data_IF_321359221585
#
_entry.id   IF_321359221585
#
_cell.length_a   1.000
_cell.length_b   1.000
_cell.length_c   1.000
_cell.angle_alpha   90.00
_cell.angle_beta   90.00
_cell.angle_gamma   90.00
#
_symmetry.space_group_name_H-M   'P 1'
#
loop_
_entity.id
_entity.type
_entity.pdbx_description
1 polymer ?
#
# COMPACT_ATOMS: atom_id res chain seq x y z
N UNK A 1 20.31 -12.68 21.70
CA UNK A 1 19.11 -13.84 21.78
C UNK A 1 18.26 -12.93 21.85
N UNK A 2 17.79 -11.82 23.17
CA UNK A 2 17.00 -10.46 23.09
C UNK A 2 17.47 -9.73 22.20
N UNK A 3 18.55 -9.32 21.62
CA UNK A 3 18.59 -8.29 20.85
C UNK A 3 17.84 -8.42 19.49
N UNK A 4 17.63 -9.93 18.72
CA UNK A 4 17.24 -9.63 17.30
C UNK A 4 15.96 -9.41 17.03
N UNK A 5 15.37 -10.14 17.96
CA UNK A 5 13.67 -9.73 17.93
C UNK A 5 13.55 -7.75 18.18
N UNK A 6 14.62 -7.14 19.00
CA UNK A 6 14.16 -5.75 18.56
C UNK A 6 15.34 -5.29 18.28
N UNK A 7 15.57 -5.69 17.32
CA UNK A 7 16.41 -5.26 15.89
C UNK A 7 15.00 -5.38 14.53
N UNK A 8 14.42 -6.30 14.64
CA UNK A 8 13.43 -6.39 13.51
C UNK A 8 11.85 -5.63 13.90
N UNK A 9 11.91 -5.29 14.90
CA UNK A 9 10.97 -4.97 15.50
C UNK A 9 11.14 -3.19 14.82
N UNK A 10 12.27 -2.68 15.18
CA UNK A 10 12.69 -1.63 14.47
C UNK A 10 12.41 -1.01 13.23
N UNK A 11 13.28 -2.44 12.33
CA UNK A 11 13.04 -2.13 10.99
C UNK A 11 11.85 -2.48 10.61
N UNK A 12 10.77 -3.02 10.84
CA UNK A 12 9.59 -3.17 10.65
C UNK A 12 9.50 -1.62 10.90
N UNK A 13 9.30 -1.35 12.23
CA UNK A 13 9.22 -0.24 12.30
C UNK A 13 8.98 1.62 11.46
N UNK A 14 10.65 0.98 11.31
CA UNK A 14 11.24 2.38 10.32
C UNK A 14 10.88 2.05 8.79
N UNK A 15 10.64 0.98 8.23
CA UNK A 15 10.31 0.53 6.86
C UNK A 15 9.07 1.23 6.54
N UNK A 16 8.05 0.88 7.42
CA UNK A 16 6.60 1.39 7.13
C UNK A 16 6.37 3.22 7.71
N UNK A 17 7.29 3.43 8.17
CA UNK A 17 7.27 4.75 8.71
C UNK A 17 7.76 5.60 7.63
N UNK A 18 9.08 5.36 6.59
CA UNK A 18 8.87 5.49 5.82
C UNK A 18 7.61 6.43 4.67
N UNK A 19 6.77 5.02 4.13
CA UNK A 19 5.54 5.33 3.40
C UNK A 19 4.61 6.13 4.35
N UNK A 20 4.57 5.56 5.66
CA UNK A 20 3.46 6.04 6.33
C UNK A 20 3.70 7.87 5.72
N UNK A 21 5.08 8.17 6.05
CA UNK A 21 4.92 10.26 6.19
C UNK A 21 4.87 10.77 4.91
N UNK A 22 4.36 10.24 3.66
CA UNK A 22 3.83 10.94 2.59
C UNK A 22 3.02 10.16 1.73
N UNK A 23 2.59 8.71 1.74
CA UNK A 23 1.70 7.97 1.52
C UNK A 23 0.43 8.68 0.57
N UNK A 24 -0.22 8.48 2.05
CA UNK A 24 -1.67 9.04 2.04
C UNK A 24 -1.81 10.62 1.99
N UNK A 25 -1.15 11.27 2.34
CA UNK A 25 -1.10 12.88 1.83
C UNK A 25 -0.26 13.27 0.67
N UNK A 26 0.49 12.60 -0.04
CA UNK A 26 0.59 12.97 -1.36
C UNK A 26 -0.34 13.60 -1.87
N UNK A 27 -1.35 13.27 -1.89
CA UNK A 27 -2.49 13.65 -3.30
C UNK A 27 -2.65 14.81 -3.25
N UNK A 28 -3.29 15.22 -1.40
CA UNK A 28 -2.96 17.00 -1.29
C UNK A 28 -2.01 18.10 -1.32
N UNK A 29 -1.04 17.52 -1.29
CA UNK A 29 -0.04 18.43 -1.67
C UNK A 29 0.31 18.39 -2.96
N UNK A 30 -0.21 17.35 -3.84
CA UNK A 30 0.23 17.72 -5.50
C UNK A 30 -1.07 18.40 -6.17
N UNK A 31 -2.45 18.12 -5.48
CA UNK A 31 -3.36 19.44 -6.03
C UNK A 31 -2.83 20.91 -5.52
N UNK A 32 -2.35 21.22 -4.26
CA UNK A 32 -1.70 22.21 -3.63
C UNK A 32 -0.78 22.83 -4.67
N UNK A 33 -0.15 22.11 -5.24
CA UNK A 33 1.36 22.47 -5.78
C UNK A 33 0.31 22.65 -7.59
N UNK A 34 -0.60 21.99 -7.90
CA UNK A 34 -1.05 22.77 -9.34
C UNK A 34 -0.96 21.02 -10.21
N UNK A 35 -0.76 19.98 -8.95
CA UNK A 35 -0.40 18.21 -10.33
C UNK A 35 -1.56 17.86 -9.72
N UNK A 36 -2.98 18.52 -9.42
CA UNK A 36 -4.39 18.06 -9.13
C UNK A 36 -4.66 17.06 -10.27
N UNK A 37 -4.49 17.52 -11.30
CA UNK A 37 -5.35 16.36 -12.72
C UNK A 37 -4.09 15.20 -12.74
N UNK A 38 -2.96 14.92 -12.38
CA UNK A 38 -1.43 14.41 -12.55
C UNK A 38 -1.20 13.16 -10.96
N UNK A 39 -2.69 13.41 -10.16
CA UNK A 39 -2.31 12.40 -8.92
C UNK A 39 -1.95 11.03 -9.08
N UNK A 40 -3.09 10.60 -10.23
CA UNK A 40 -3.00 9.53 -10.41
C UNK A 40 -1.84 8.57 -10.74
N UNK A 41 -1.14 9.83 -11.72
CA UNK A 41 0.50 9.32 -12.66
C UNK A 41 1.02 8.67 -11.34
N UNK A 42 1.57 9.33 -9.84
CA UNK A 42 1.97 9.24 -9.02
C UNK A 42 2.09 7.77 -8.40
N UNK A 43 0.65 7.19 -7.98
CA UNK A 43 0.20 6.22 -7.29
C UNK A 43 0.18 5.01 -8.31
N UNK A 44 -0.26 5.36 -10.02
CA UNK A 44 0.25 4.67 -10.85
C UNK A 44 1.71 3.90 -10.92
N UNK A 45 3.01 4.87 -11.04
CA UNK A 45 4.11 4.29 -10.84
C UNK A 45 4.76 3.83 -9.46
N UNK A 46 3.95 3.69 -8.36
CA UNK A 46 4.03 2.70 -7.43
C UNK A 46 3.64 1.25 -7.84
N UNK A 47 2.67 1.20 -8.46
CA UNK A 47 2.18 -0.25 -8.67
C UNK A 47 3.07 -0.55 -9.72
N UNK A 48 3.18 0.53 -11.53
CA UNK A 48 4.12 -0.24 -12.39
C UNK A 48 5.65 -0.75 -11.84
N UNK A 49 5.97 0.22 -11.22
CA UNK A 49 7.07 0.06 -10.46
C UNK A 49 7.45 -1.34 -9.37
N UNK A 50 6.39 -1.19 -9.10
CA UNK A 50 6.30 -2.73 -8.65
C UNK A 50 6.52 -4.30 -9.09
N UNK A 51 6.39 -4.13 -10.13
CA UNK A 51 5.71 -5.16 -11.29
C UNK A 51 7.69 -6.05 -11.07
N UNK A 52 8.69 -4.57 -11.27
CA UNK A 52 9.98 -4.95 -11.80
C UNK A 52 10.87 -5.21 -10.62
N UNK A 53 10.54 -3.90 -10.15
CA UNK A 53 12.12 -4.16 -9.32
C UNK A 53 12.26 -4.86 -8.26
N UNK A 54 10.83 -5.39 -7.37
CA UNK A 54 11.03 -6.52 -6.28
C UNK A 54 11.85 -7.65 -6.66
N UNK A 55 11.64 -7.82 -7.67
CA UNK A 55 12.53 -9.26 -8.52
C UNK A 55 13.53 -8.59 -8.80
N UNK A 56 13.95 -7.41 -9.62
CA UNK A 56 15.08 -7.38 -10.26
C UNK A 56 16.21 -6.91 -8.66
N UNK A 57 15.57 -6.48 -7.42
CA UNK A 57 16.66 -6.29 -6.42
C UNK A 57 16.66 -7.51 -6.06
N UNK A 58 15.85 -8.61 -5.85
CA UNK A 58 15.92 -10.07 -5.04
C UNK A 58 16.50 -10.80 -5.93
N UNK A 59 16.65 -10.61 -7.01
CA UNK A 59 18.01 -11.46 -8.27
C UNK A 59 19.23 -10.66 -7.58
N UNK A 60 19.71 -9.38 -7.32
CA UNK A 60 20.54 -8.82 -6.96
C UNK A 60 21.32 -9.14 -5.47
N UNK A 61 20.01 -9.28 -4.48
CA UNK A 61 20.81 -9.62 -3.37
C UNK A 61 20.63 -11.54 -2.92
N UNK A 62 19.82 -12.13 -3.91
CA UNK A 62 20.34 -13.93 -3.88
C UNK A 62 21.50 -13.95 -4.81
N UNK A 63 22.05 -13.15 -5.70
CA UNK A 63 23.54 -13.29 -6.46
C UNK A 63 24.56 -13.13 -5.86
N UNK A 64 24.65 -11.70 -6.03
CA UNK A 64 25.78 -10.45 -5.74
C UNK A 64 26.11 -10.01 -4.72
N UNK A 65 25.08 -9.19 -3.65
CA UNK A 65 25.00 -8.38 -2.67
C UNK A 65 24.31 -8.97 -1.39
N UNK A 66 24.80 -9.09 -0.21
CA UNK A 66 24.09 -9.50 1.20
C UNK A 66 22.60 -8.98 1.14
N UNK A 67 21.55 -9.32 1.25
CA UNK A 67 20.39 -8.83 1.16
C UNK A 67 19.96 -7.56 2.11
N UNK A 68 20.52 -7.58 3.48
CA UNK A 68 20.89 -6.87 3.87
C UNK A 68 21.61 -4.97 3.12
N UNK A 69 22.49 -5.45 2.78
CA UNK A 69 23.35 -4.49 1.82
C UNK A 69 22.53 -3.73 1.06
N UNK A 70 21.67 -4.65 0.31
CA UNK A 70 21.00 -4.33 -0.63
C UNK A 70 19.75 -3.72 -0.49
N UNK A 71 19.35 -4.13 0.52
CA UNK A 71 18.44 -3.17 1.55
C UNK A 71 18.97 -1.85 1.99
N UNK A 72 19.91 -1.51 2.52
CA UNK A 72 20.76 -0.48 2.79
C UNK A 72 21.26 0.34 1.78
N UNK A 73 21.56 -0.08 0.45
CA UNK A 73 21.61 0.56 -1.25
C UNK A 73 20.19 1.45 -1.38
N UNK A 74 19.23 0.39 -1.63
CA UNK A 74 17.62 0.96 -1.81
C UNK A 74 17.89 1.93 -0.99
N UNK A 75 17.25 1.93 0.43
CA UNK A 75 16.84 2.85 1.24
C UNK A 75 17.76 4.29 0.65
N UNK A 76 19.17 4.01 0.46
CA UNK A 76 20.27 5.61 0.43
C UNK A 76 19.45 5.98 -0.47
N UNK A 77 19.40 5.57 -1.64
CA UNK A 77 18.83 6.06 -3.04
C UNK A 77 17.63 7.10 -2.96
N UNK A 78 16.65 6.10 -2.02
CA UNK A 78 15.47 6.45 -2.11
C UNK A 78 15.20 7.55 -1.36
N UNK A 79 15.96 7.79 0.02
CA UNK A 79 15.92 8.55 0.72
C UNK A 79 16.62 9.84 0.18
N UNK A 80 17.82 9.97 -0.75
CA UNK A 80 18.34 11.24 -0.99
C UNK A 80 17.58 11.29 -2.32
N UNK A 81 17.06 10.76 -3.08
CA UNK A 81 15.95 11.22 -4.26
C UNK A 81 14.58 11.68 -3.29
N UNK A 82 14.30 11.36 -2.32
CA UNK A 82 13.29 12.18 -1.62
C UNK A 82 13.45 13.33 -1.14
N UNK A 83 14.58 13.78 -0.40
CA UNK A 83 15.50 14.42 0.34
C UNK A 83 15.95 15.73 -0.32
N UNK A 84 15.93 15.52 -1.58
CA UNK A 84 16.38 16.50 -3.02
C UNK A 84 15.04 16.87 -3.64
N UNK A 85 13.87 15.66 -3.34
CA UNK A 85 12.53 16.75 -4.44
C UNK A 85 12.15 17.28 -3.21
N UNK A 86 12.25 17.21 -1.97
CA UNK A 86 11.69 18.15 -0.57
C UNK A 86 12.80 19.55 -0.71
N UNK A 87 13.54 19.20 -0.89
CA UNK A 87 14.83 20.38 -1.49
C UNK A 87 14.46 21.46 -2.74
N UNK A 88 14.50 20.42 -3.15
CA UNK A 88 13.80 21.02 -4.99
C UNK A 88 12.67 21.77 -4.63
N UNK A 89 10.77 21.13 -4.10
CA UNK A 89 10.17 21.93 -3.48
C UNK A 89 9.72 23.24 -3.03
N UNK A 90 11.11 23.21 -1.84
CA UNK A 90 11.60 24.09 -1.17
C UNK A 90 12.15 25.74 -1.87
N UNK A 91 13.02 25.26 -2.67
CA UNK A 91 13.73 25.89 -3.29
C UNK A 91 13.06 26.42 -4.46
N UNK A 92 12.15 25.56 -4.97
CA UNK A 92 10.57 26.02 -6.13
C UNK A 92 9.91 26.91 -6.35
N UNK A 93 9.27 27.12 -4.89
CA UNK A 93 8.23 27.63 -3.70
C UNK A 93 6.89 27.17 -4.61
N UNK A 94 6.41 28.33 -5.52
CA UNK A 94 4.99 28.13 -5.95
C UNK A 94 5.45 27.13 -7.78
N UNK A 95 6.66 27.71 -8.33
CA UNK A 95 7.03 27.37 -9.55
C UNK A 95 7.63 25.78 -9.52
N UNK A 96 7.38 24.64 -8.94
CA UNK A 96 7.94 23.38 -8.67
C UNK A 96 6.92 22.79 -10.51
N UNK A 97 8.46 23.26 -10.41
CA UNK A 97 8.44 21.95 -12.39
C UNK A 97 7.78 20.21 -11.89
N UNK A 98 6.89 20.07 -13.03
CA UNK A 98 6.53 18.99 -12.87
C UNK A 98 7.27 17.76 -13.19
N UNK A 99 7.96 17.78 -14.50
CA UNK A 99 8.90 16.72 -14.40
C UNK A 99 10.37 16.73 -13.44
N UNK A 100 10.85 17.21 -13.26
CA UNK A 100 11.87 17.15 -12.40
C UNK A 100 11.11 16.53 -10.88
N UNK A 101 9.56 16.96 -10.45
CA UNK A 101 9.40 16.35 -9.20
C UNK A 101 9.37 15.53 -9.46
N UNK A 102 8.42 14.88 -10.78
CA UNK A 102 7.91 13.22 -10.94
C UNK A 102 9.65 12.51 -11.32
N UNK A 103 10.03 12.79 -11.62
CA UNK A 103 11.39 12.03 -11.95
C UNK A 103 11.84 11.81 -10.75
N UNK A 104 12.32 12.90 -9.67
CA UNK A 104 12.86 12.55 -8.03
C UNK A 104 12.47 11.68 -7.76
N UNK A 105 10.60 11.45 -7.59
CA UNK A 105 9.94 10.48 -7.33
C UNK A 105 10.14 9.24 -7.40
N UNK A 106 9.79 9.29 -8.65
CA UNK A 106 9.82 7.98 -9.15
C UNK A 106 10.89 7.05 -9.48
N UNK A 107 12.52 7.95 -9.16
CA UNK A 107 13.46 7.07 -8.39
C UNK A 107 13.81 6.59 -7.13
N UNK A 108 12.77 7.62 -6.51
CA UNK A 108 12.74 7.19 -5.08
C UNK A 108 11.94 6.09 -4.89
N UNK A 109 10.69 5.52 -5.66
CA UNK A 109 9.99 4.84 -5.50
C UNK A 109 10.39 3.63 -5.93
N UNK A 110 11.06 4.10 -6.96
CA UNK A 110 12.10 2.70 -8.21
C UNK A 110 12.09 1.47 -6.77
N UNK A 111 13.90 2.08 -5.90
CA UNK A 111 14.28 1.95 -5.23
C UNK A 111 13.82 1.41 -3.96
N UNK A 112 12.37 2.54 -3.20
CA UNK A 112 11.87 2.05 -2.03
C UNK A 112 10.90 0.83 -2.26
N UNK A 113 10.35 0.00 -3.50
CA UNK A 113 9.27 -1.03 -3.55
C UNK A 113 9.51 -1.83 -3.39
N UNK A 114 11.17 -2.30 -3.91
CA UNK A 114 11.56 -3.54 -3.44
C UNK A 114 11.97 -3.92 -1.85
N UNK A 115 12.08 -2.89 -1.13
CA UNK A 115 12.39 -2.63 -0.12
C UNK A 115 11.36 -3.41 1.07
N UNK A 116 10.69 -3.83 0.44
CA UNK A 116 9.27 -4.15 1.51
C UNK A 116 9.41 -5.83 1.09
N UNK A 117 9.98 -6.08 0.43
CA UNK A 117 10.12 -7.80 0.22
C UNK A 117 11.18 -8.13 1.17
N UNK A 118 12.57 -7.16 0.57
CA UNK A 118 14.10 -7.80 1.04
C UNK A 118 13.93 -7.33 2.53
N UNK A 119 13.37 -6.41 2.86
CA UNK A 119 12.83 -6.60 4.71
C UNK A 119 12.06 -7.66 5.31
N UNK A 120 11.32 -8.55 4.92
CA UNK A 120 10.96 -9.58 5.14
C UNK A 120 11.93 -10.45 4.95
N UNK A 121 12.67 -10.62 4.09
CA UNK A 121 13.70 -11.64 3.43
C UNK A 121 15.08 -11.66 4.79
N UNK A 122 15.22 -10.44 4.86
CA UNK A 122 16.37 -10.33 5.85
C UNK A 122 15.81 -10.58 7.24
N UNK A 123 14.60 -10.17 7.61
CA UNK A 123 13.58 -10.63 9.15
C UNK A 123 13.45 -12.47 9.43
N UNK A 124 13.44 -13.33 8.08
CA UNK A 124 12.98 -14.28 8.18
C UNK A 124 14.58 -15.08 8.50
N UNK A 125 15.84 -14.61 7.67
CA UNK A 125 17.03 -15.21 7.91
C UNK A 125 17.60 -15.00 9.37
N UNK A 126 17.33 -13.50 9.54
CA UNK A 126 18.07 -13.36 11.19
C UNK A 126 16.71 -13.71 12.40
N UNK A 127 15.81 -14.65 11.83
CA UNK A 127 15.07 -15.61 12.67
C UNK A 127 15.32 -16.91 12.78
N UNK A 128 15.48 -16.94 11.62
CA UNK A 128 16.11 -18.73 11.45
C UNK A 128 17.45 -18.78 12.27
N UNK A 129 18.28 -17.79 11.39
CA UNK A 129 19.93 -17.88 12.14
C UNK A 129 19.53 -17.75 13.87
N UNK A 130 18.82 -16.70 14.23
CA UNK A 130 18.51 -16.64 15.99
C UNK A 130 17.97 -18.31 16.72
N UNK A 131 17.50 -19.03 15.60
CA UNK A 131 16.85 -20.08 16.42
C UNK A 131 15.13 -20.21 16.45
N UNK A 132 14.76 -18.69 15.89
CA UNK A 132 13.23 -18.87 15.82
C UNK A 132 12.77 -19.19 14.92
N UNK A 133 11.23 -19.53 14.44
CA UNK A 133 10.01 -19.78 13.69
C UNK A 133 9.66 -18.48 12.95
N UNK A 134 10.49 -18.46 11.67
CA UNK A 134 9.37 -17.38 11.01
C UNK A 134 7.70 -17.48 10.89
N UNK A 135 7.51 -18.04 10.85
CA UNK A 135 6.00 -18.49 10.46
C UNK A 135 5.54 -17.99 11.97
N UNK A 136 6.12 -18.38 13.01
CA UNK A 136 5.39 -17.23 14.52
C UNK A 136 5.81 -16.38 15.05
N UNK A 137 7.15 -16.26 14.80
CA UNK A 137 8.03 -15.21 15.84
C UNK A 137 7.68 -13.56 14.72
N UNK A 138 7.38 -14.50 13.28
CA UNK A 138 7.65 -12.79 12.38
C UNK A 138 6.21 -11.84 12.35
N UNK A 139 5.13 -12.29 12.33
CA UNK A 139 3.62 -11.65 12.47
C UNK A 139 3.92 -10.78 13.90
N UNK A 140 4.21 -11.23 15.28
CA UNK A 140 4.47 -9.43 15.82
C UNK A 140 5.66 -8.50 15.32
N UNK A 141 5.91 -9.31 14.98
CA UNK A 141 7.30 -7.88 14.56
C UNK A 141 6.82 -7.36 13.27
N UNK A 142 5.90 -8.03 12.47
CA UNK A 142 5.43 -6.97 11.01
C UNK A 142 4.36 -6.31 11.53
N UNK A 143 3.69 -5.69 12.82
CA UNK A 143 2.24 -5.30 13.02
C UNK A 143 3.18 -3.80 13.82
N UNK A 144 4.50 -3.88 14.10
CA UNK A 144 5.31 -3.06 14.39
C UNK A 144 5.50 -2.14 13.07
N UNK A 145 5.07 -2.64 11.69
CA UNK A 145 5.10 -1.35 10.48
C UNK A 145 3.64 -1.16 10.21
N UNK A 146 3.02 -1.51 11.16
CA UNK A 146 2.00 -0.81 10.47
C UNK A 146 2.27 0.58 11.89
N UNK A 147 2.52 0.25 12.85
CA UNK A 147 2.34 1.40 14.26
C UNK A 147 3.21 2.24 13.41
N UNK A 148 4.38 2.01 12.96
CA UNK A 148 5.53 2.99 12.39
C UNK A 148 4.40 3.48 11.29
N UNK A 149 4.37 3.14 10.35
CA UNK A 149 3.02 3.70 9.33
C UNK A 149 2.06 4.90 9.81
N UNK A 150 1.16 4.38 11.16
CA UNK A 150 0.40 5.29 11.89
C UNK A 150 1.21 6.41 12.44
N UNK A 151 2.16 6.28 12.88
CA UNK A 151 3.03 7.10 13.50
C UNK A 151 3.59 8.33 12.96
N UNK A 152 4.28 7.88 11.49
CA UNK A 152 4.58 9.16 11.02
C UNK A 152 3.31 9.32 10.17
N UNK A 153 2.46 9.23 9.78
CA UNK A 153 1.19 9.75 9.35
C UNK A 153 0.75 11.14 10.73
N UNK A 154 0.77 10.23 11.89
CA UNK A 154 0.24 11.13 13.16
C UNK A 154 1.13 12.72 12.71
N UNK A 155 2.51 12.26 12.76
CA UNK A 155 3.72 13.07 12.85
C UNK A 155 3.60 14.46 11.74
N UNK A 156 3.28 13.92 10.73
CA UNK A 156 3.01 14.68 9.50
C UNK A 156 1.88 15.94 9.55
N UNK A 157 0.73 14.91 10.03
CA UNK A 157 -0.58 15.77 10.24
C UNK A 157 -0.94 16.38 11.11
N UNK A 158 0.01 16.41 12.67
CA UNK A 158 -0.11 17.80 13.70
C UNK A 158 1.32 18.32 13.54
N UNK A 159 2.35 18.04 13.41
CA UNK A 159 3.88 19.17 13.23
C UNK A 159 3.52 20.17 12.10
N UNK A 160 3.73 21.19 12.41
CA UNK A 160 3.53 22.07 11.48
C UNK A 160 5.19 23.10 11.37
N UNK A 161 5.07 23.58 10.19
CA UNK A 161 6.66 24.17 9.64
C UNK A 161 6.62 25.58 10.48
N UNK A 162 7.25 26.56 10.28
CA UNK A 162 7.49 27.81 10.89
C UNK A 162 6.25 28.54 10.38
N UNK A 163 5.89 28.25 9.26
CA UNK A 163 4.67 28.94 8.70
C UNK A 163 3.13 28.60 8.97
N UNK A 164 3.64 27.57 10.19
CA UNK A 164 1.85 27.13 10.55
C UNK A 164 1.49 26.26 9.67
N UNK A 165 1.94 25.69 9.15
CA UNK A 165 1.24 24.85 7.64
C UNK A 165 1.42 23.55 8.35
N UNK A 166 0.89 22.56 8.40
CA UNK A 166 1.03 20.98 8.61
C UNK A 166 1.73 20.61 8.08
N UNK A 167 3.21 19.33 8.17
CA UNK A 167 3.93 18.52 7.19
C UNK A 167 3.30 18.08 6.02
N UNK A 168 1.56 17.30 6.57
CA UNK A 168 1.01 16.58 5.51
C UNK A 168 0.68 17.52 4.27
N UNK A 169 0.41 19.00 4.54
CA UNK A 169 0.02 19.62 3.25
C UNK A 169 1.36 20.46 2.62
N UNK A 170 3.00 20.28 2.58
CA UNK A 170 3.85 21.25 2.51
C UNK A 170 5.14 19.21 2.31
N UNK A 171 5.93 20.26 1.26
CA UNK A 171 7.11 19.45 1.38
C UNK A 171 7.94 18.53 2.13
N UNK A 172 7.54 19.25 3.62
CA UNK A 172 8.70 18.57 5.04
C UNK A 172 8.05 16.97 4.90
N UNK A 173 6.51 16.53 4.34
CA UNK A 173 6.71 15.22 4.46
C UNK A 173 6.96 14.41 3.77
N UNK A 174 8.00 14.61 2.52
CA UNK A 174 9.07 13.87 1.43
C UNK A 174 10.39 14.44 2.62
N UNK A 175 10.69 15.20 3.22
CA UNK A 175 11.82 15.19 4.26
C UNK A 175 11.66 14.33 5.59
N UNK A 176 10.91 14.21 5.82
CA UNK A 176 10.47 13.64 6.69
C UNK A 176 10.50 12.09 6.44
N UNK A 177 10.13 11.87 5.10
CA UNK A 177 10.25 10.10 4.12
C UNK A 177 11.75 10.04 3.70
N UNK A 178 12.72 10.80 3.79
CA UNK A 178 14.01 10.69 3.13
C UNK A 178 14.56 10.43 4.24
N UNK A 179 14.34 11.24 5.31
CA UNK A 179 15.47 11.14 6.58
C UNK A 179 15.22 9.71 7.42
N UNK A 180 14.18 9.56 7.51
CA UNK A 180 13.88 8.42 7.81
C UNK A 180 14.39 7.13 7.13
N UNK A 181 14.51 7.10 5.79
CA UNK A 181 14.90 6.15 4.76
C UNK A 181 16.78 6.26 5.39
N UNK A 182 17.16 7.27 5.38
CA UNK A 182 18.92 7.47 5.70
C UNK A 182 18.92 6.93 6.79
N UNK A 183 17.81 7.23 7.62
CA UNK A 183 18.59 6.21 8.95
C UNK A 183 18.15 4.94 9.01
N UNK A 184 17.21 4.37 7.85
CA UNK A 184 16.99 3.10 8.04
C UNK A 184 18.40 2.32 6.90
N UNK A 185 19.07 3.47 6.25
CA UNK A 185 20.02 2.75 5.48
C UNK A 185 21.28 2.53 6.43
N UNK A 186 21.70 3.32 7.62
CA UNK A 186 22.75 3.19 8.31
C UNK A 186 22.07 1.87 9.33
N UNK A 187 20.47 1.60 9.53
CA UNK A 187 20.51 0.93 10.43
C UNK A 187 20.24 -0.61 9.90
N UNK A 188 20.01 -0.61 8.63
CA UNK A 188 20.21 -1.79 7.95
C UNK A 188 21.62 -2.65 8.01
N UNK A 189 22.71 -1.66 7.86
CA UNK A 189 24.00 -2.38 8.18
C UNK A 189 24.42 -3.06 9.62
N UNK A 190 23.57 -2.79 10.16
CA UNK A 190 23.63 -3.33 11.67
C UNK A 190 22.87 -4.38 12.21
N UNK A 191 21.96 -5.15 10.96
CA UNK A 191 21.44 -6.24 10.76
C UNK A 191 21.89 -6.95 10.54
N UNK A 192 21.90 -8.59 10.96
CA UNK A 192 22.75 -9.53 11.12
C UNK A 192 22.77 -10.03 9.39
N UNK A 193 23.83 -10.51 9.20
CA UNK A 193 23.93 -10.82 7.79
C UNK A 193 23.62 -11.65 7.23
N UNK A 194 22.81 -11.26 5.56
CA UNK A 194 21.59 -12.19 4.75
C UNK A 194 22.52 -12.70 3.87
N UNK A 195 23.50 -13.77 3.93
CA UNK A 195 24.18 -13.68 2.85
C UNK A 195 23.55 -14.30 1.83
N UNK A 196 24.08 -14.40 0.12
CA UNK A 196 23.79 -14.33 -1.04
C UNK A 196 23.53 -16.33 -1.08
N UNK A 197 22.54 -16.51 -2.18
CA UNK A 197 22.23 -18.17 -1.91
C UNK A 197 23.59 -18.98 -2.39
N UNK A 198 23.99 -19.84 -2.12
CA UNK A 198 24.76 -20.79 -2.54
C UNK A 198 24.61 -21.09 -4.61
N UNK A 199 25.66 -21.46 -5.57
CA UNK A 199 25.38 -21.67 -6.51
C UNK A 199 24.85 -22.91 -6.71
N UNK A 200 24.97 -23.61 -6.18
CA UNK A 200 24.46 -24.72 -6.18
C UNK A 200 22.38 -24.70 -6.07
N UNK A 201 22.09 -24.17 -5.38
CA UNK A 201 20.56 -23.43 -4.91
C UNK A 201 19.76 -23.12 -6.38
N UNK A 202 20.53 -22.86 -6.96
CA UNK A 202 19.72 -22.25 -8.23
C UNK A 202 18.92 -20.59 -8.36
N UNK A 203 19.48 -19.81 -8.81
CA UNK A 203 18.47 -18.56 -8.47
C UNK A 203 17.48 -18.30 -9.63
N UNK A 204 16.22 -17.82 -8.65
CA UNK A 204 14.91 -17.74 -9.34
C UNK A 204 15.06 -16.99 -10.73
N UNK A 205 14.69 -17.22 -11.57
CA UNK A 205 14.55 -16.32 -12.86
C UNK A 205 13.88 -15.29 -12.84
N UNK A 206 13.78 -14.34 -13.71
CA UNK A 206 13.15 -13.44 -13.62
C UNK A 206 11.95 -13.29 -13.98
N UNK A 207 10.77 -14.60 -14.82
CA UNK A 207 9.68 -14.65 -15.39
C UNK A 207 9.24 -15.51 -13.54
N UNK A 208 10.43 -16.63 -12.87
CA UNK A 208 9.57 -17.29 -11.97
C UNK A 208 9.78 -15.99 -10.70
N UNK A 209 10.36 -14.87 -10.35
CA UNK A 209 10.45 -14.38 -9.42
C UNK A 209 9.68 -12.88 -9.27
N UNK A 210 8.73 -12.14 -11.00
CA UNK A 210 7.80 -11.74 -11.28
C UNK A 210 6.14 -12.84 -11.53
N UNK A 211 6.76 -13.76 -11.15
CA UNK A 211 5.21 -14.66 -11.46
C UNK A 211 4.86 -15.13 -12.65
N UNK A 212 5.71 -14.32 -13.97
CA UNK A 212 5.22 -15.05 -14.99
C UNK A 212 4.90 -16.11 -15.35
N UNK A 213 5.72 -17.04 -15.21
CA UNK A 213 5.67 -18.78 -15.19
C UNK A 213 4.53 -19.00 -14.97
N UNK A 214 3.95 -18.18 -13.86
CA UNK A 214 2.51 -18.94 -13.73
C UNK A 214 1.03 -18.54 -14.47
N UNK A 215 1.56 -17.93 -15.58
CA UNK A 215 0.68 -17.26 -16.32
C UNK A 215 -0.13 -18.45 -17.03
N UNK A 216 0.20 -19.56 -17.00
CA UNK A 216 -0.38 -20.66 -17.45
C UNK A 216 -1.98 -21.10 -16.97
N UNK A 217 -1.96 -20.75 -15.45
CA UNK A 217 -2.82 -21.12 -14.89
C UNK A 217 -4.21 -20.27 -15.51
N UNK A 218 -4.11 -18.80 -16.03
CA UNK A 218 -5.21 -18.65 -16.69
C UNK A 218 -5.97 -19.18 -17.73
N UNK A 219 -5.22 -20.39 -18.31
CA UNK A 219 -6.09 -21.75 -18.85
C UNK A 219 -6.97 -21.97 -18.17
N UNK A 220 -7.09 -22.29 -16.75
CA UNK A 220 -7.69 -22.65 -15.91
C UNK A 220 -9.13 -21.74 -15.64
N UNK A 221 -10.57 -21.82 -15.77
CA UNK A 221 -11.16 -20.83 -15.57
C UNK A 221 -11.37 -20.03 -14.37
N UNK A 222 -11.26 -21.39 -13.42
CA UNK A 222 -11.21 -20.52 -11.59
C UNK A 222 -9.80 -20.04 -11.53
N UNK A 223 -9.15 -20.13 -12.06
CA UNK A 223 -7.51 -19.23 -11.54
C UNK A 223 -7.84 -17.90 -12.57
N UNK A 224 -7.96 -17.86 -14.14
CA UNK A 224 -8.50 -16.43 -14.36
C UNK A 224 -9.26 -15.91 -13.99
N UNK A 225 -10.67 -16.11 -13.11
CA UNK A 225 -11.44 -15.41 -12.48
C UNK A 225 -10.43 -14.87 -11.71
N UNK A 226 -10.00 -15.73 -10.55
CA UNK A 226 -9.65 -15.39 -9.81
C UNK A 226 -8.65 -14.04 -9.63
N UNK A 227 -7.60 -14.29 -10.70
CA UNK A 227 -6.44 -13.11 -10.84
C UNK A 227 -7.15 -11.82 -11.51
N UNK A 228 -8.15 -11.91 -12.46
CA UNK A 228 -8.77 -11.05 -12.77
C UNK A 228 -9.58 -9.81 -11.93
N UNK A 229 -10.36 -10.85 -10.92
CA UNK A 229 -11.05 -10.38 -10.03
C UNK A 229 -9.61 -9.46 -8.92
N UNK A 230 -8.58 -10.62 -8.63
CA UNK A 230 -7.63 -9.48 -7.94
C UNK A 230 -7.25 -8.40 -8.46
N UNK A 231 -6.94 -8.50 -9.72
CA UNK A 231 -6.47 -6.91 -10.73
C UNK A 231 -7.33 -6.05 -10.59
N UNK A 232 -8.78 -6.53 -10.04
CA UNK A 232 -9.86 -5.53 -10.15
C UNK A 232 -10.18 -4.85 -8.66
N UNK A 233 -9.75 -5.35 -7.69
CA UNK A 233 -9.40 -5.64 -5.88
C UNK A 233 -8.27 -4.63 -5.94
N UNK A 234 -7.03 -4.97 -6.62
CA UNK A 234 -6.21 -3.98 -6.28
C UNK A 234 -6.28 -2.59 -6.78
N UNK A 235 -7.23 -2.41 -7.76
CA UNK A 235 -7.64 -0.64 -7.76
C UNK A 235 -7.93 -0.05 -6.86
N UNK A 236 -8.87 -1.14 -6.15
CA UNK A 236 -9.63 0.01 -4.82
C UNK A 236 -8.87 0.46 -3.99
N UNK A 237 -7.68 -0.72 -3.63
CA UNK A 237 -7.02 0.37 -2.63
C UNK A 237 -6.03 1.75 -3.14
N UNK A 238 -5.54 1.82 -4.31
CA UNK A 238 -5.11 2.70 -4.50
C UNK A 238 -5.87 3.98 -5.10
N UNK A 239 -6.94 3.75 -5.25
CA UNK A 239 -8.03 4.86 -5.25
C UNK A 239 -8.39 5.36 -3.98
N UNK A 240 -7.85 4.79 -2.88
CA UNK A 240 -7.93 5.25 -1.47
C UNK A 240 -6.81 6.42 -1.30
N UNK A 241 -5.87 5.60 -1.39
CA UNK A 241 -4.51 6.35 -1.44
C UNK A 241 -4.58 7.23 -2.05
N UNK A 242 -4.46 7.22 -2.80
CA UNK A 242 -4.43 8.30 -4.00
C UNK A 242 -5.21 9.64 -3.60
N UNK A 243 -6.78 9.59 -3.76
CA UNK A 243 -7.61 10.30 -3.01
C UNK A 243 -8.44 10.55 -1.99
N UNK A 244 -8.74 9.86 -0.88
CA UNK A 244 -9.02 9.94 0.41
C UNK A 244 -8.87 10.99 1.05
N UNK A 245 -7.47 11.00 1.15
CA UNK A 245 -7.10 12.58 2.15
C UNK A 245 -6.87 13.74 1.07
N UNK A 246 -6.96 13.73 0.20
CA UNK A 246 -7.37 15.03 -0.97
C UNK A 246 -9.15 15.62 -0.70
N UNK A 247 -9.92 14.29 -0.87
CA UNK A 247 -10.83 14.44 -0.93
C UNK A 247 -11.26 14.71 0.58
N UNK A 248 -10.77 14.70 1.69
CA UNK A 248 -11.65 14.49 3.24
C UNK A 248 -10.82 16.27 3.23
N UNK A 249 -9.83 16.26 2.64
CA UNK A 249 -8.72 17.73 2.61
C UNK A 249 -9.91 19.07 1.94
N UNK A 250 -10.21 18.78 1.01
CA UNK A 250 -10.97 19.56 0.63
C UNK A 250 -11.94 20.73 0.81
N UNK A 251 -12.60 19.49 1.57
CA UNK A 251 -13.95 20.28 2.64
C UNK A 251 -13.22 21.45 3.06
N UNK A 252 -12.03 21.74 3.58
CA UNK A 252 -11.14 23.07 3.99
C UNK A 252 -11.87 24.15 3.53
N UNK A 253 -11.91 23.95 2.22
CA UNK A 253 -12.05 25.12 1.58
C UNK A 253 -13.74 25.46 1.58
N UNK A 254 -14.76 25.02 2.04
CA UNK A 254 -15.94 25.22 2.24
C UNK A 254 -16.11 25.82 3.52
N UNK A 255 -16.47 27.21 3.60
CA UNK A 255 -17.49 27.64 4.68
C UNK A 255 -18.01 26.87 5.62
N UNK A 256 -18.78 26.05 5.61
CA UNK A 256 -19.37 25.29 6.30
C UNK A 256 -18.80 24.18 7.22
N UNK A 257 -17.50 23.74 6.52
CA UNK A 257 -16.40 22.67 7.21
C UNK A 257 -15.09 23.16 7.69
N UNK A 258 -15.00 24.50 7.20
CA UNK A 258 -13.22 24.93 6.73
C UNK A 258 -12.38 24.71 8.59
N UNK A 259 -13.85 25.01 9.66
CA UNK A 259 -13.29 24.75 11.12
C UNK A 259 -13.57 23.34 11.57
N UNK A 260 -13.78 21.90 10.97
CA UNK A 260 -13.69 21.02 11.38
C UNK A 260 -12.61 20.51 11.46
N UNK A 261 -12.37 19.41 12.46
CA UNK A 261 -11.77 18.85 13.22
C UNK A 261 -10.98 17.66 11.80
N UNK A 262 -11.67 17.35 11.41
CA UNK A 262 -11.52 16.01 9.96
C UNK A 262 -11.51 16.74 8.72
N UNK A 263 -11.74 17.82 8.37
CA UNK A 263 -10.95 18.79 7.32
C UNK A 263 -9.70 18.87 7.16
N UNK A 264 -9.15 19.46 8.84
CA UNK A 264 -8.16 20.07 8.79
C UNK A 264 -7.20 18.79 9.08
N UNK A 265 -7.62 17.18 9.95
CA UNK A 265 -6.80 16.66 10.27
C UNK A 265 -7.06 15.46 9.13
N UNK A 266 -6.98 15.27 7.82
CA UNK A 266 -7.67 14.33 7.43
C UNK A 266 -6.12 13.07 7.15
N UNK A 267 -5.07 13.19 7.75
CA UNK A 267 -4.15 11.69 7.56
C UNK A 267 -4.90 10.84 9.34
N UNK A 268 -4.33 11.92 10.19
CA UNK A 268 -5.37 11.24 11.35
C UNK A 268 -6.45 10.58 11.49
N UNK A 269 -7.57 11.21 10.64
CA UNK A 269 -9.04 10.59 10.48
C UNK A 269 -8.45 8.86 9.22
N UNK A 270 -7.86 9.45 8.46
CA UNK A 270 -7.11 8.09 8.00
C UNK A 270 -6.36 6.94 8.75
N UNK A 271 -6.07 7.34 9.53
CA UNK A 271 -5.21 6.25 10.22
C UNK A 271 -5.88 5.51 10.80
N UNK A 272 -7.24 5.98 11.28
CA UNK A 272 -8.40 4.87 11.67
C UNK A 272 -8.41 3.77 10.93
N UNK A 273 -7.87 3.70 9.71
CA UNK A 273 -8.29 2.71 8.65
C UNK A 273 -7.12 1.38 8.75
N UNK A 274 -5.73 2.45 9.06
CA UNK A 274 -4.54 1.10 9.73
C UNK A 274 -4.55 0.39 10.88
N UNK A 275 -5.51 1.41 12.11
CA UNK A 275 -6.09 0.72 13.67
C UNK A 275 -6.61 -0.72 13.10
N UNK A 276 -8.22 -0.51 11.97
CA UNK A 276 -8.69 -1.70 11.94
C UNK A 276 -8.03 -2.64 11.20
N UNK A 277 -7.18 -2.39 9.97
CA UNK A 277 -6.46 -3.30 9.21
C UNK A 277 -5.70 -4.27 10.68
N UNK A 278 -5.13 -3.57 11.21
CA UNK A 278 -4.44 -5.04 12.21
C UNK A 278 -5.41 -4.90 12.92
N UNK A 279 -6.37 -4.46 13.46
CA UNK A 279 -7.79 -5.39 14.41
C UNK A 279 -8.67 -6.38 13.45
N UNK A 280 -8.71 -6.34 12.44
CA UNK A 280 -9.69 -7.11 11.27
C UNK A 280 -8.25 -8.29 10.98
N UNK A 281 -7.54 -8.02 10.28
CA UNK A 281 -6.69 -9.62 10.32
C UNK A 281 -6.86 -10.67 11.96
N UNK A 282 -6.92 -10.48 13.07
CA UNK A 282 -6.91 -11.10 14.05
C UNK A 282 -8.72 -11.67 14.08
N UNK A 283 -9.28 -11.54 13.03
CA UNK A 283 -10.99 -12.10 13.26
C UNK A 283 -10.60 -13.17 11.75
N UNK A 284 -10.13 -12.81 10.79
CA UNK A 284 -9.85 -13.80 9.64
C UNK A 284 -9.68 -15.15 9.88
N UNK A 285 -9.08 -15.64 10.93
CA UNK A 285 -9.24 -17.52 11.10
C UNK A 285 -10.90 -17.50 11.01
N UNK A 286 -11.30 -17.15 12.39
CA UNK A 286 -13.32 -17.05 12.65
C UNK A 286 -13.88 -17.23 11.03
N UNK A 287 -13.64 -15.78 10.58
CA UNK A 287 -14.51 -15.51 9.38
C UNK A 287 -14.35 -17.27 8.42
N UNK A 288 -12.88 -17.54 8.21
CA UNK A 288 -12.56 -18.01 7.20
C UNK A 288 -13.01 -19.76 8.00
N UNK A 289 -13.48 -19.65 9.04
CA UNK A 289 -14.00 -21.37 9.57
C UNK A 289 -15.02 -21.34 9.28
N UNK A 290 -15.81 -20.17 9.28
CA UNK A 290 -17.04 -19.78 9.59
C UNK A 290 -17.76 -19.92 8.06
N UNK A 291 -17.15 -19.28 7.31
CA UNK A 291 -17.56 -18.81 6.15
C UNK A 291 -17.29 -19.43 4.65
N UNK A 292 -15.56 -19.95 4.70
CA UNK A 292 -15.22 -20.65 3.40
C UNK A 292 -14.48 -19.21 2.90
N UNK A 293 -13.18 -19.94 2.29
CA UNK A 293 -12.39 -18.50 1.55
C UNK A 293 -13.30 -17.74 0.24
N UNK A 294 -13.92 -18.37 -0.72
CA UNK A 294 -15.60 -17.60 -1.25
C UNK A 294 -15.85 -16.53 -0.84
N UNK A 295 -16.76 -16.65 0.54
CA UNK A 295 -17.61 -15.75 1.39
C UNK A 295 -16.70 -14.91 1.88
N UNK A 296 -15.40 -14.97 2.47
CA UNK A 296 -14.69 -13.87 3.19
C UNK A 296 -14.17 -12.90 2.09
N UNK A 297 -13.36 -13.69 0.74
CA UNK A 297 -13.17 -12.48 -0.44
C UNK A 297 -14.75 -11.84 -0.45
N UNK A 298 -16.00 -12.44 -0.91
CA UNK A 298 -16.93 -11.67 -0.88
C UNK A 298 -17.24 -10.73 0.09
N UNK A 299 -17.05 -10.71 1.37
CA UNK A 299 -17.52 -10.16 2.24
C UNK A 299 -16.40 -8.67 2.69
N UNK A 300 -15.09 -9.24 2.02
CA UNK A 300 -14.05 -7.79 1.13
C UNK A 300 -14.45 -7.28 0.02
N UNK A 301 -14.73 -7.74 -0.55
CA UNK A 301 -15.75 -7.01 -2.28
C UNK A 301 -16.42 -5.86 -1.83
N UNK A 302 -17.95 -6.52 -0.61
CA UNK A 302 -19.06 -5.82 -0.56
C UNK A 302 -18.22 -4.65 0.77
N UNK A 303 -17.20 -4.65 1.25
CA UNK A 303 -16.77 -3.74 2.36
C UNK A 303 -16.29 -2.37 1.48
N UNK A 304 -15.71 -2.87 0.53
CA UNK A 304 -14.95 -1.73 -0.48
C UNK A 304 -16.43 -1.13 -0.82
N UNK A 305 -17.64 -1.56 -1.03
CA UNK A 305 -18.44 -0.72 -1.41
C UNK A 305 -19.28 0.61 0.06
N UNK A 306 -19.11 -0.35 0.68
CA UNK A 306 -19.72 0.25 2.04
C UNK A 306 -18.25 1.54 2.18
N UNK A 307 -16.82 1.10 2.08
CA UNK A 307 -16.26 1.98 2.13
C UNK A 307 -16.13 3.65 1.37
N UNK A 308 -16.26 3.10 -0.03
CA UNK A 308 -16.92 4.26 -1.14
C UNK A 308 -17.80 4.62 -0.86
N UNK A 309 -19.33 4.12 -0.91
CA UNK A 309 -20.65 4.44 -0.30
C UNK A 309 -20.37 5.42 0.76
N UNK A 310 -19.84 5.52 2.22
CA UNK A 310 -19.81 5.88 2.90
C UNK A 310 -18.94 7.53 2.59
N UNK A 311 -17.78 7.21 2.34
CA UNK A 311 -16.90 8.61 1.79
C UNK A 311 -17.99 9.50 0.97
N UNK A 312 -18.84 8.99 -0.07
CA UNK A 312 -19.95 9.26 -1.03
C UNK A 312 -20.82 10.30 -0.22
N UNK A 313 -21.32 9.68 1.01
CA UNK A 313 -22.33 10.18 1.39
C UNK A 313 -22.00 11.21 2.97
N UNK A 314 -20.77 10.79 3.35
CA UNK A 314 -19.84 11.62 4.33
C UNK A 314 -20.02 12.96 4.34
N UNK A 315 -19.40 13.15 5.28
CA UNK A 315 -18.60 15.35 5.52
C UNK A 315 -18.26 15.27 6.69
N UNK A 316 -16.94 15.88 6.89
CA UNK A 316 -16.20 16.26 7.95
C UNK A 316 -17.20 17.22 9.42
N UNK A 317 -18.44 17.37 8.67
CA UNK A 317 -19.17 18.13 9.78
C UNK A 317 -20.32 17.16 10.94
N UNK A 318 -21.40 17.23 10.70
CA UNK A 318 -21.88 16.10 11.33
C UNK A 318 -22.38 14.82 10.97
N UNK A 319 -21.55 14.67 9.56
CA UNK A 319 -21.15 13.42 8.74
C UNK A 319 -20.23 12.85 8.68
N UNK A 320 -19.37 12.92 9.86
CA UNK A 320 -18.18 12.61 10.10
C UNK A 320 -17.89 11.00 10.85
N UNK A 321 -18.85 10.29 11.41
CA UNK A 321 -19.28 9.57 11.23
C UNK A 321 -19.18 8.40 10.43
N UNK A 322 -19.52 8.58 9.39
CA UNK A 322 -20.05 8.19 7.94
C UNK A 322 -18.42 7.70 7.83
N UNK A 323 -17.28 8.67 7.48
CA UNK A 323 -15.94 8.60 7.67
C UNK A 323 -15.24 7.78 8.38
N UNK A 324 -15.51 7.78 9.29
CA UNK A 324 -15.29 6.65 10.76
C UNK A 324 -15.57 5.78 10.69
N UNK A 325 -16.66 5.30 9.74
CA UNK A 325 -17.31 3.98 9.52
C UNK A 325 -16.24 3.36 7.70
N UNK A 326 -16.66 4.55 7.34
CA UNK A 326 -15.50 4.47 5.86
C UNK A 326 -13.93 3.46 6.69
N UNK A 327 -13.35 3.84 7.61
CA UNK A 327 -12.13 3.89 8.08
C UNK A 327 -11.91 2.43 8.31
N UNK A 328 -13.17 1.98 9.24
CA UNK A 328 -13.36 0.87 10.29
C UNK A 328 -13.64 -0.34 9.33
N UNK A 329 -14.48 -0.45 8.08
CA UNK A 329 -14.48 -1.24 7.16
C UNK A 329 -13.66 -1.50 6.19
N UNK A 330 -12.59 -0.65 6.29
CA UNK A 330 -11.22 -1.08 5.22
C UNK A 330 -10.48 -2.26 5.89
N UNK A 331 -10.07 -2.36 6.82
CA UNK A 331 -9.61 -3.20 7.29
C UNK A 331 -10.59 -4.78 6.98
N UNK A 332 -11.73 -5.19 6.99
CA UNK A 332 -12.03 -6.25 6.08
C UNK A 332 -12.02 -5.85 4.68
N UNK A 333 -12.31 -4.52 4.33
CA UNK A 333 -12.22 -4.50 2.46
C UNK A 333 -10.42 -5.16 2.08
N UNK A 334 -9.60 -4.87 2.96
CA UNK A 334 -8.28 -5.18 2.25
C UNK A 334 -7.93 -6.53 2.52
N UNK A 335 -7.98 -6.72 4.25
CA UNK A 335 -7.07 -7.82 4.54
C UNK A 335 -7.66 -9.33 4.25
N UNK A 336 -9.32 -9.39 4.53
CA UNK A 336 -10.12 -10.36 4.02
C UNK A 336 -9.84 -10.91 2.53
N UNK A 337 -9.73 -10.17 1.34
CA UNK A 337 -9.44 -10.20 0.28
C UNK A 337 -8.25 -10.91 0.11
N UNK A 338 -6.80 -10.52 0.49
CA UNK A 338 -5.55 -10.03 0.46
C UNK A 338 -5.37 -11.98 1.14
N UNK A 339 -5.60 -12.26 2.01
CA UNK A 339 -5.10 -13.11 2.66
C UNK A 339 -5.60 -14.40 2.37
N UNK A 340 -7.46 -14.24 2.23
CA UNK A 340 -7.86 -15.44 1.41
C UNK A 340 -8.07 -15.88 -0.20
N UNK A 341 -7.22 -14.62 -0.72
CA UNK A 341 -6.69 -14.75 -1.84
C UNK A 341 -5.26 -15.78 -2.01
N UNK A 342 -4.38 -15.18 -1.09
CA UNK A 342 -2.64 -16.12 -0.73
C UNK A 342 -3.45 -17.28 -0.33
N UNK A 343 -4.36 -17.91 0.47
CA UNK A 343 -4.73 -18.93 0.53
C UNK A 343 -5.36 -19.56 -0.21
N UNK A 344 -6.33 -19.34 -1.23
CA UNK A 344 -6.44 -20.66 -1.99
C UNK A 344 -5.78 -20.21 -3.19
N UNK A 345 -4.52 -19.77 -3.22
CA UNK A 345 -3.26 -19.88 -4.09
C UNK A 345 -2.35 -21.06 -3.37
N UNK A 346 -2.43 -20.96 -1.86
CA UNK A 346 -1.80 -22.39 -1.27
C UNK A 346 -2.34 -23.46 -1.36
N UNK A 347 -3.66 -23.27 -1.49
CA UNK A 347 -4.98 -24.78 -1.50
C UNK A 347 -5.11 -25.49 -2.90
N UNK A 348 -4.77 -24.18 -3.81
CA UNK A 348 -5.08 -24.86 -5.00
C UNK A 348 -4.13 -25.24 -5.85
N UNK A 349 -3.32 -24.53 -5.86
CA UNK A 349 -1.90 -24.43 -7.06
C UNK A 349 -0.80 -25.30 -6.38
N UNK A 350 -0.35 -26.43 -7.26
CA UNK A 350 0.68 -27.21 -7.58
C UNK A 350 1.73 -26.80 -6.63
N UNK A 351 2.32 -27.30 -5.50
CA UNK A 351 4.20 -27.06 -4.70
C UNK A 351 5.19 -26.67 -5.75
N UNK A 352 5.10 -26.93 -6.67
CA UNK A 352 6.22 -26.61 -7.51
C UNK A 352 6.52 -25.24 -8.34
N UNK A 353 4.73 -24.62 -8.46
CA UNK A 353 4.61 -23.29 -8.76
C UNK A 353 4.08 -22.55 -8.11
N UNK A 354 3.62 -23.19 -6.82
CA UNK A 354 2.95 -22.18 -5.59
C UNK A 354 3.79 -20.70 -5.31
N UNK A 355 4.82 -20.15 -5.36
CA UNK A 355 5.80 -19.46 -5.17
C UNK A 355 5.45 -18.29 -6.45
N UNK A 356 5.19 -18.72 -7.58
CA UNK A 356 5.31 -18.08 -8.80
C UNK A 356 3.95 -17.25 -8.87
N UNK A 357 3.11 -18.62 -9.12
CA UNK A 357 1.47 -18.40 -8.37
C UNK A 357 1.04 -17.03 -7.38
N UNK A 358 1.53 -17.09 -6.43
CA UNK A 358 1.85 -16.15 -5.15
C UNK A 358 2.52 -14.83 -5.54
N UNK A 359 3.24 -14.60 -6.44
CA UNK A 359 3.58 -13.86 -7.46
C UNK A 359 3.02 -13.30 -8.14
N UNK A 360 2.78 -14.09 -9.05
CA UNK A 360 1.62 -13.84 -9.93
C UNK A 360 0.11 -13.05 -9.42
N UNK A 361 -0.02 -13.15 -8.18
CA UNK A 361 -1.52 -12.68 -7.66
C UNK A 361 -0.97 -11.21 -6.96
N UNK A 362 0.21 -11.54 -6.65
CA UNK A 362 0.67 -9.79 -6.22
C UNK A 362 1.16 -9.00 -7.54
N UNK A 363 1.30 -9.57 -8.54
CA UNK A 363 1.40 -8.54 -9.88
C UNK A 363 0.13 -8.17 -10.21
N UNK A 364 -1.03 -9.05 -10.63
CA UNK A 364 -2.27 -8.45 -10.39
C UNK A 364 -3.01 -7.60 -9.20
N UNK A 365 -3.14 -7.85 -8.46
CA UNK A 365 -3.40 -6.80 -7.10
C UNK A 365 -2.50 -5.37 -7.65
N UNK A 366 -1.33 -5.75 -6.64
CA UNK A 366 -0.46 -4.42 -6.66
C UNK A 366 0.62 -3.49 -7.60
N UNK A 367 0.36 -4.59 -8.84
CA UNK A 367 1.26 -4.42 -10.05
C UNK A 367 0.28 -3.62 -10.85
N UNK A 368 -0.14 -4.63 -11.57
CA UNK A 368 -1.34 -4.00 -13.00
C UNK A 368 -2.38 -3.39 -12.34
N UNK A 369 -3.15 -4.22 -11.51
CA UNK A 369 -4.37 -3.91 -11.22
C UNK A 369 -4.37 -1.68 -9.98
N UNK A 370 -3.22 -2.04 -9.25
CA UNK A 370 -2.76 -0.64 -8.91
C UNK A 370 -2.62 0.35 -10.28
N UNK A 371 -1.77 -0.14 -11.14
CA UNK A 371 -1.46 0.97 -12.07
C UNK A 371 -2.46 1.18 -12.78
N UNK A 372 -3.15 0.45 -13.59
CA UNK A 372 -4.66 0.49 -14.32
C UNK A 372 -5.64 0.98 -13.69
N UNK A 373 -5.63 0.66 -12.35
CA UNK A 373 -7.19 1.28 -11.51
C UNK A 373 -7.05 2.94 -11.37
N UNK A 374 -5.68 3.11 -10.85
CA UNK A 374 -5.70 4.45 -10.73
C UNK A 374 -5.56 5.24 -11.34
N UNK A 375 -4.91 5.06 -13.07
CA UNK A 375 -5.13 5.38 -14.02
C UNK A 375 -7.06 5.85 -14.80
N UNK A 376 -7.59 5.22 -14.51
CA UNK A 376 -9.12 4.98 -14.94
C UNK A 376 -9.56 5.99 -13.97
N UNK A 377 -9.38 5.43 -12.11
CA UNK A 377 -9.76 6.69 -11.31
C UNK A 377 -9.13 8.23 -11.23
N UNK A 378 -8.02 8.37 -11.85
CA UNK A 378 -7.45 9.33 -12.44
C UNK A 378 -8.74 10.46 -13.60
N UNK A 379 -8.86 9.56 -14.55
CA UNK A 379 -10.10 10.18 -15.48
C UNK A 379 -11.10 10.40 -15.22
N UNK A 380 -11.61 9.00 -13.98
CA UNK A 380 -13.26 9.53 -13.52
C UNK A 380 -12.88 10.92 -12.75
N UNK A 381 -12.03 11.33 -11.86
CA UNK A 381 -11.62 11.90 -10.64
C UNK A 381 -11.34 13.57 -11.87
N UNK A 382 -10.91 13.76 -12.60
CA UNK A 382 -10.88 14.96 -14.08
C UNK A 382 -11.80 14.81 -14.44
N UNK A 383 -12.40 14.04 -15.02
CA UNK A 383 -13.99 14.38 -15.64
C UNK A 383 -14.62 15.18 -14.41
N UNK A 384 -15.16 14.82 -13.19
CA UNK A 384 -16.38 15.46 -12.72
C UNK A 384 -15.54 16.77 -11.66
N UNK A 385 -14.54 16.54 -11.06
CA UNK A 385 -13.95 17.16 -9.67
C UNK A 385 -13.07 18.46 -10.91
N UNK A 386 -13.47 19.65 -11.48
CA UNK A 386 -12.64 21.01 -11.78
C UNK A 386 -11.15 21.01 -11.13
N UNK A 387 -11.48 20.95 -9.51
CA UNK A 387 -10.22 21.47 -9.49
C UNK A 387 -9.73 20.43 -7.53
N UNK A 388 -8.99 19.70 -7.48
CA UNK A 388 -8.76 18.92 -6.66
C UNK A 388 -8.24 19.29 -5.40
N UNK A 389 -7.84 20.57 -5.35
CA UNK A 389 -7.28 20.97 -4.48
C UNK A 389 -8.36 22.14 -3.28
N UNK A 390 -9.60 22.77 -4.45
CA UNK A 390 -10.68 23.14 -3.90
C UNK A 390 -11.35 22.59 -3.72
N UNK A 391 -12.86 22.73 -2.88
CA UNK A 391 -14.08 22.06 -2.48
C UNK A 391 -14.74 21.85 -3.86
N UNK A 392 -15.29 20.82 -4.15
CA UNK A 392 -16.42 20.51 -5.08
C UNK A 392 -16.92 19.29 -4.77
N UNK A 393 -18.36 19.75 -4.93
CA UNK A 393 -19.42 18.77 -4.52
C UNK A 393 -19.59 17.54 -5.36
N UNK A 394 -18.98 17.47 -6.48
CA UNK A 394 -19.23 16.27 -7.83
C UNK A 394 -17.93 15.23 -6.89
N UNK A 395 -17.15 15.79 -5.90
CA UNK A 395 -16.70 14.26 -4.90
C UNK A 395 -17.29 13.55 -4.48
N UNK A 396 -19.08 13.99 -4.28
CA UNK A 396 -19.69 12.63 -3.93
C UNK A 396 -20.23 12.08 -5.32
N UNK A 397 -20.34 12.22 -5.85
CA UNK A 397 -20.58 11.62 -7.66
C UNK A 397 -19.42 11.01 -7.67
N UNK A 398 -18.13 10.99 -7.73
CA UNK A 398 -16.92 10.32 -7.88
C UNK A 398 -17.25 9.29 -6.99
N UNK A 399 -17.19 9.40 -5.44
CA UNK A 399 -17.15 8.53 -4.73
C UNK A 399 -18.27 7.19 -4.97
N UNK A 400 -19.59 8.12 -5.25
CA UNK A 400 -20.55 6.77 -5.71
C UNK A 400 -20.44 5.66 -6.87
N UNK A 401 -19.96 6.59 -8.09
CA UNK A 401 -18.84 5.62 -9.12
C UNK A 401 -18.21 4.51 -8.29
N UNK A 402 -17.12 4.71 -7.46
CA UNK A 402 -16.08 4.28 -7.07
C UNK A 402 -17.01 3.21 -6.30
N UNK A 403 -18.34 3.32 -5.97
CA UNK A 403 -19.07 2.43 -4.88
C UNK A 403 -19.87 1.74 -6.27
N UNK A 404 -20.43 2.10 -7.04
CA UNK A 404 -21.08 1.11 -7.91
C UNK A 404 -20.19 0.02 -8.79
N UNK A 405 -18.19 1.08 -9.01
CA UNK A 405 -17.64 -0.16 -9.63
C UNK A 405 -17.60 -1.29 -8.66
N UNK A 406 -17.01 -1.12 -6.90
CA UNK A 406 -16.89 -2.40 -6.14
C UNK A 406 -18.34 -2.82 -6.23
N UNK A 407 -19.30 -2.93 -6.32
CA UNK A 407 -20.72 -3.16 -6.14
C UNK A 407 -20.63 -4.40 -7.67
N UNK A 408 -20.62 -3.70 -8.53
CA UNK A 408 -20.27 -4.83 -9.80
C UNK A 408 -19.59 -5.47 -10.06
N UNK A 409 -17.99 -5.55 -9.58
CA UNK A 409 -17.38 -6.23 -8.97
C UNK A 409 -17.50 -7.24 -8.26
N UNK A 410 -18.34 -7.06 -6.98
CA UNK A 410 -18.95 -7.82 -5.84
C UNK A 410 -19.90 -9.01 -6.41
N UNK A 411 -20.68 -8.60 -7.38
CA UNK A 411 -22.14 -9.15 -8.25
C UNK A 411 -21.38 -10.22 -9.13
N UNK A 412 -20.66 -9.85 -10.27
CA UNK A 412 -19.70 -10.53 -10.88
C UNK A 412 -18.56 -11.49 -10.50
N UNK A 413 -18.18 -11.24 -9.32
CA UNK A 413 -17.24 -12.76 -8.29
C UNK A 413 -18.42 -12.86 -7.68
N UNK A 414 -19.14 -13.00 -7.21
CA UNK A 414 -20.44 -14.15 -6.76
C UNK A 414 -20.92 -14.89 -7.81
N UNK A 415 -20.76 -14.94 -9.05
CA UNK A 415 -21.62 -15.58 -10.34
C UNK A 415 -20.80 -15.91 -10.91
N UNK A 416 -19.27 -15.62 -11.25
CA UNK A 416 -18.23 -16.31 -11.98
C UNK A 416 -17.69 -16.78 -11.09
N UNK A 417 -16.88 -16.23 -9.49
CA UNK A 417 -15.83 -17.37 -9.32
C UNK A 417 -16.92 -18.57 -8.29
N UNK A 418 -16.81 -20.26 -9.02
CA UNK A 418 -17.25 -21.13 -8.59
C UNK A 418 -16.35 -21.44 -7.89
N UNK A 419 -16.47 -21.75 -6.52
CA UNK A 419 -15.09 -22.15 -5.44
C UNK A 419 -16.24 -22.94 -4.36
N UNK A 420 -16.21 -23.95 -4.25
CA UNK A 420 -16.21 -24.82 -2.84
C UNK A 420 -15.39 -25.07 -2.23
N UNK A 421 -15.01 -24.82 -1.18
CA UNK A 421 -14.16 -25.02 -0.15
C UNK A 421 -14.36 -26.49 0.55
N UNK A 422 -13.66 -27.27 0.46
CA UNK A 422 -13.83 -28.43 1.09
C UNK A 422 -13.03 -27.91 2.32
N UNK A 423 -13.73 -28.19 3.53
CA UNK A 423 -12.85 -28.14 4.79
C UNK A 423 -12.22 -29.67 4.90
N UNK A 424 -11.30 -29.50 4.99
CA UNK A 424 -10.15 -31.32 5.31
C UNK A 424 -10.50 -31.22 6.85
N UNK A 425 -11.67 -31.98 7.02
CA UNK A 425 -11.59 -32.81 8.11
C UNK A 425 -10.75 -32.94 9.17
N UNK A 426 -9.96 -32.13 9.73
CA UNK A 426 -8.77 -32.08 11.01
C UNK A 426 -8.40 -33.64 11.73
#
# INVERSE_FOLDING_TARGET
>A
MKNTTLKLIILSFLQFAVWGAYLTSMGSYLAGVGFGSRIWLFFATQGFVSIFMPALAGIVADKWIPAQKVLSICHAVAGVCMIALAWYALSAGSGVHFGTFYTLYTISVAFYMPTIAISNSVAYNALEVSGKDPVKDFPPIRVFGTVGFICSMLFVNFVRNGQGIQFQNSYEQFFVSGILSVVLTLYALTLPNCPCKPASEGVKSFAEATGLSAFKLFKERQFAVFFIFSMLLGASLQITNGYANTYIKSFAGNPLFSGTWGANNANALISLSQVSETLCILLIPFFLKKFGIKKVMLISMFAWVLRFGFFGIGNPGGGVWLFVLSCIVYGVAFDFFNISGSLFVNENVDTGIRSSAQGLFMLMTNGIGASLGTWVAGLVVNHFVEDTAAYDPEWKTVWLIFAAYAFVVAILFAILFKYKHEQKKA
#
